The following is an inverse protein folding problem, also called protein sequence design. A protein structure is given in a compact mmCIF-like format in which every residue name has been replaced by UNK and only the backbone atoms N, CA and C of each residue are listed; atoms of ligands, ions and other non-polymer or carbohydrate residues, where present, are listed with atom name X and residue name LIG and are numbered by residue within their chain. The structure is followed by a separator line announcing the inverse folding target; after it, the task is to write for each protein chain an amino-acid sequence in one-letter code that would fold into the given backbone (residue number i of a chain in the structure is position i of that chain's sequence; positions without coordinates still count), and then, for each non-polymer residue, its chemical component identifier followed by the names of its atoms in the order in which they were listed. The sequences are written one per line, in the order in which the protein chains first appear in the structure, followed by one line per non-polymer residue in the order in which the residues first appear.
data_IF_359591940507
#
_entry.id   IF_359591940507
#
_cell.length_a   1.000
_cell.length_b   1.000
_cell.length_c   1.000
_cell.angle_alpha   90.00
_cell.angle_beta   90.00
_cell.angle_gamma   90.00
#
_symmetry.space_group_name_H-M   'P 1'
#
loop_
_entity.id
_entity.type
_entity.pdbx_description
1 polymer ?
#
# COMPACT_ATOMS: atom_id res chain seq x y z
N UNK A 1 -6.04 -10.89 48.73
CA UNK A 1 -7.13 -10.27 47.34
C UNK A 1 -8.36 -10.39 47.55
N UNK A 2 -9.33 -9.51 47.06
CA UNK A 2 -10.56 -9.34 47.55
C UNK A 2 -11.05 -10.88 46.62
N UNK A 3 -12.02 -11.39 46.78
CA UNK A 3 -12.50 -12.68 46.15
C UNK A 3 -13.20 -12.29 44.92
N UNK A 4 -13.94 -10.83 44.98
CA UNK A 4 -14.39 -10.35 43.92
C UNK A 4 -13.42 -9.23 42.90
N UNK A 5 -13.65 -9.58 41.56
CA UNK A 5 -13.07 -8.84 40.73
C UNK A 5 -13.35 -7.98 40.85
N UNK A 6 -12.41 -6.63 40.83
CA UNK A 6 -12.83 -5.33 40.18
C UNK A 6 -12.38 -4.81 39.48
N UNK A 7 -12.85 -4.69 38.55
CA UNK A 7 -12.38 -4.08 37.25
C UNK A 7 -12.12 -2.63 36.70
N UNK A 8 -10.89 -2.57 36.16
CA UNK A 8 -10.28 -1.35 36.19
C UNK A 8 -11.45 0.01 35.15
N UNK A 9 -12.10 0.82 35.29
CA UNK A 9 -12.72 1.75 34.13
C UNK A 9 -12.09 1.61 32.66
N UNK A 10 -12.59 2.06 31.77
CA UNK A 10 -12.06 1.95 30.74
C UNK A 10 -11.20 1.31 29.48
N UNK A 11 -10.33 1.21 28.84
CA UNK A 11 -9.52 0.71 28.29
C UNK A 11 -8.58 -0.01 28.78
N UNK A 12 -8.05 0.40 30.16
CA UNK A 12 -7.33 -0.61 31.10
C UNK A 12 -7.71 -1.65 31.36
N UNK A 13 -9.04 -1.57 31.50
CA UNK A 13 -9.81 -2.92 32.07
C UNK A 13 -9.66 -3.97 30.98
N UNK A 14 -9.31 -4.10 29.94
CA UNK A 14 -8.99 -5.22 28.87
C UNK A 14 -7.28 -5.43 29.23
N UNK A 15 -6.00 -4.36 29.92
CA UNK A 15 -5.10 -5.16 30.07
C UNK A 15 -4.85 -6.48 30.95
N UNK A 16 -4.72 -7.29 30.25
CA UNK A 16 -4.93 -8.64 31.23
C UNK A 16 -3.53 -9.22 31.89
N UNK A 17 -2.18 -8.75 31.72
CA UNK A 17 -0.59 -8.53 31.80
C UNK A 17 -0.27 -7.61 32.40
N UNK A 18 0.88 -7.78 32.52
CA UNK A 18 2.16 -6.30 32.07
C UNK A 18 2.54 -6.33 30.73
N UNK A 19 2.60 -4.93 30.24
CA UNK A 19 2.99 -5.10 28.77
C UNK A 19 4.52 -5.22 28.42
N UNK A 20 4.79 -5.52 26.94
CA UNK A 20 5.95 -5.66 26.79
C UNK A 20 6.30 -4.68 26.99
N UNK A 21 7.07 -4.29 27.53
CA UNK A 21 8.49 -2.81 27.63
C UNK A 21 9.53 -2.27 26.10
N UNK A 22 9.53 -3.44 25.57
CA UNK A 22 10.42 -3.29 24.51
C UNK A 22 9.37 -2.76 23.20
N UNK A 23 8.60 -3.33 23.39
CA UNK A 23 7.28 -3.25 22.09
C UNK A 23 6.70 -1.81 22.14
N UNK A 24 6.53 -1.43 23.65
CA UNK A 24 5.66 0.46 23.86
C UNK A 24 7.25 0.77 23.78
N UNK A 25 8.14 0.88 23.76
CA UNK A 25 9.41 1.66 23.92
C UNK A 25 9.51 2.14 22.27
N UNK A 26 9.63 0.97 21.31
CA UNK A 26 9.67 1.22 19.99
C UNK A 26 8.29 1.66 19.62
N UNK A 27 6.95 1.25 19.90
CA UNK A 27 5.87 2.16 19.64
C UNK A 27 5.96 3.48 19.50
N UNK A 28 6.34 4.07 20.92
CA UNK A 28 6.85 5.34 20.93
C UNK A 28 7.55 5.63 20.24
N UNK A 29 8.25 5.81 20.16
CA UNK A 29 9.74 6.10 19.21
C UNK A 29 9.00 6.27 17.98
N UNK A 30 7.96 5.48 17.12
CA UNK A 30 7.57 5.92 16.16
C UNK A 30 6.66 6.76 15.99
N UNK A 31 5.89 7.07 17.10
CA UNK A 31 4.66 7.86 17.44
C UNK A 31 5.47 9.24 17.34
N UNK A 32 6.55 9.43 17.85
CA UNK A 32 7.55 10.32 17.87
C UNK A 32 7.65 11.12 16.67
N UNK A 33 7.80 10.75 15.60
CA UNK A 33 8.13 10.90 14.51
C UNK A 33 7.13 10.75 13.62
N UNK A 34 6.02 10.67 14.27
CA UNK A 34 4.53 11.05 13.16
C UNK A 34 4.15 12.57 14.15
N UNK A 35 4.80 12.70 15.33
CA UNK A 35 4.24 14.35 16.14
C UNK A 35 5.50 15.40 15.45
N UNK A 36 6.73 15.01 14.96
CA UNK A 36 7.53 15.59 14.43
C UNK A 36 7.17 15.64 13.20
N UNK A 37 6.54 14.84 12.34
CA UNK A 37 6.13 15.31 10.81
C UNK A 37 4.44 16.20 10.65
N UNK A 38 4.51 16.48 11.90
CA UNK A 38 3.32 17.75 11.78
C UNK A 38 1.85 16.49 12.49
N UNK A 39 2.06 15.60 12.51
CA UNK A 39 0.55 14.78 12.94
C UNK A 39 0.12 13.88 11.67
N UNK A 40 -1.51 13.66 12.08
CA UNK A 40 -1.91 12.77 10.90
C UNK A 40 -2.53 13.73 9.61
N UNK A 41 -2.57 15.02 10.13
CA UNK A 41 -3.00 15.78 9.32
C UNK A 41 -2.13 16.08 7.84
N UNK A 42 -0.85 16.04 8.39
CA UNK A 42 0.92 16.35 7.10
C UNK A 42 0.20 15.44 6.81
N UNK A 43 0.83 14.17 6.91
CA UNK A 43 0.91 12.84 6.26
C UNK A 43 -0.44 13.07 5.92
N UNK A 44 -1.77 12.76 6.19
CA UNK A 44 -2.63 12.80 4.84
C UNK A 44 -2.48 14.05 4.08
N UNK A 45 -2.29 14.65 3.91
CA UNK A 45 -2.12 15.73 2.71
C UNK A 45 -1.39 15.68 2.07
N UNK A 46 -0.14 14.74 2.39
CA UNK A 46 1.10 14.15 1.36
C UNK A 46 0.98 12.80 1.02
N UNK A 47 -0.31 12.35 1.57
CA UNK A 47 -0.90 10.84 1.25
C UNK A 47 -1.41 10.75 -0.17
N UNK A 48 -2.13 12.17 0.19
CA UNK A 48 -3.48 12.33 -1.21
C UNK A 48 -2.58 12.65 -1.90
N UNK A 49 -1.60 13.66 -2.24
CA UNK A 49 -0.35 14.09 -3.14
C UNK A 49 0.44 13.07 -3.47
N UNK A 50 0.71 12.13 -3.13
CA UNK A 50 1.91 11.16 -3.42
C UNK A 50 1.31 9.77 -4.16
N UNK A 51 0.29 9.59 -3.79
CA UNK A 51 -1.00 8.63 -4.28
C UNK A 51 -1.42 8.89 -5.32
N UNK A 52 -1.93 10.12 -5.41
CA UNK A 52 -2.30 11.02 -6.67
C UNK A 52 -1.28 11.17 -8.41
N UNK A 53 -0.70 11.34 -7.44
CA UNK A 53 0.80 11.16 -8.37
C UNK A 53 1.00 10.04 -8.58
N UNK A 54 1.19 9.07 -8.05
CA UNK A 54 1.79 7.31 -8.30
C UNK A 54 0.45 6.95 -9.38
N UNK A 55 -0.86 7.21 -9.09
CA UNK A 55 -1.90 6.80 -9.91
C UNK A 55 -1.79 7.81 -11.14
N UNK A 56 -1.56 9.08 -10.92
CA UNK A 56 -1.19 9.38 -12.58
C UNK A 56 0.11 8.83 -13.50
N UNK A 57 0.51 8.73 -12.87
CA UNK A 57 1.69 7.97 -13.64
C UNK A 57 1.55 6.59 -14.11
N UNK A 58 0.86 6.09 -13.40
CA UNK A 58 0.07 4.55 -13.80
C UNK A 58 -0.88 4.51 -15.24
N UNK A 59 -2.03 5.43 -15.10
CA UNK A 59 -2.47 5.82 -15.75
C UNK A 59 -1.92 6.25 -17.58
N UNK A 60 -1.11 7.10 -17.56
CA UNK A 60 0.16 6.81 -18.67
C UNK A 60 0.83 6.01 -19.26
N UNK A 61 0.29 4.92 -18.26
CA UNK A 61 1.54 3.34 -18.98
C UNK A 61 0.70 3.28 -19.84
N UNK A 62 1.26 2.38 -21.07
CA UNK A 62 0.79 1.98 -22.27
C UNK A 62 -0.13 0.62 -22.11
N UNK A 63 0.03 -0.19 -20.64
CA UNK A 63 -0.71 -1.08 -20.16
C UNK A 63 -2.10 -0.93 -19.44
N UNK A 64 -2.47 0.40 -19.23
CA UNK A 64 -3.32 0.53 -18.38
C UNK A 64 -4.62 0.82 -18.92
N UNK A 65 -5.93 0.18 -18.52
CA UNK A 65 -6.68 -0.08 -18.87
C UNK A 65 -7.85 0.53 -18.21
N UNK A 66 -8.89 1.02 -18.28
CA UNK A 66 -10.25 2.05 -17.09
C UNK A 66 -10.96 0.97 -16.75
N UNK A 67 -11.10 -0.24 -17.31
CA UNK A 67 -11.87 -1.23 -17.12
C UNK A 67 -11.30 -2.75 -17.24
N UNK A 68 -12.04 -3.67 -16.05
CA UNK A 68 -11.07 -5.20 -15.89
C UNK A 68 -11.61 -5.53 -17.66
N UNK A 69 -10.83 -6.06 -18.46
CA UNK A 69 -11.07 -7.01 -19.80
C UNK A 69 -10.85 -8.43 -19.13
N UNK A 70 -11.76 -9.40 -18.96
CA UNK A 70 -12.37 -10.40 -19.23
C UNK A 70 -11.86 -11.32 -20.19
N UNK A 71 -11.61 -11.28 -21.21
CA UNK A 71 -10.99 -11.83 -22.58
C UNK A 71 -9.46 -12.68 -22.28
N UNK A 72 -9.16 -14.06 -21.90
CA UNK A 72 -8.16 -14.55 -21.92
C UNK A 72 -7.10 -14.29 -22.87
N UNK A 73 -7.75 -13.72 -24.24
CA UNK A 73 -6.97 -13.38 -25.62
C UNK A 73 -6.40 -11.95 -25.56
N UNK A 74 -6.92 -11.06 -24.05
CA UNK A 74 -6.30 -10.09 -24.28
C UNK A 74 -5.21 -9.72 -24.45
N UNK A 75 -5.09 -8.73 -24.54
CA UNK A 75 -3.14 -8.05 -24.44
C UNK A 75 -2.65 -7.99 -22.75
N UNK A 76 -1.43 -8.09 -22.81
CA UNK A 76 -0.84 -8.07 -20.85
C UNK A 76 -1.72 -6.22 -20.47
N UNK A 77 -2.22 -6.00 -19.65
CA UNK A 77 -2.18 -5.11 -19.12
C UNK A 77 -2.55 -5.17 -17.70
N UNK A 78 -3.44 -3.61 -17.00
CA UNK A 78 -3.26 -3.51 -15.38
C UNK A 78 -4.75 -2.98 -15.65
N UNK A 79 -5.35 -2.86 -14.75
CA UNK A 79 -6.57 -1.58 -14.24
C UNK A 79 -6.23 -1.57 -12.73
N UNK A 80 -6.80 -0.43 -12.28
CA UNK A 80 -6.60 0.13 -10.94
C UNK A 80 -7.94 -0.26 -10.46
N UNK A 81 -8.12 -0.89 -9.71
CA UNK A 81 -8.93 -1.51 -8.40
C UNK A 81 -9.82 -0.17 -7.72
N UNK A 82 -8.51 0.14 -6.90
CA UNK A 82 -9.02 0.92 -5.59
C UNK A 82 -9.59 2.44 -6.65
N UNK A 83 -10.73 2.73 -5.77
CA UNK A 83 -11.61 4.24 -6.23
C UNK A 83 -11.20 5.56 -6.14
N UNK A 84 -11.16 5.75 -7.40
CA UNK A 84 -10.30 7.49 -7.91
C UNK A 84 -10.35 8.26 -6.88
N UNK A 85 -11.59 8.45 -6.27
CA UNK A 85 -12.03 9.58 -5.27
C UNK A 85 -10.76 9.62 -4.06
N UNK A 86 -9.95 10.14 -3.89
CA UNK A 86 -9.25 10.51 -2.78
C UNK A 86 -9.82 10.28 -0.99
N UNK A 87 -11.47 10.65 -0.99
CA UNK A 87 -11.81 10.44 -0.12
C UNK A 87 -12.29 9.33 0.34
N UNK A 88 -12.56 8.61 -0.59
CA UNK A 88 -12.41 6.85 -0.11
C UNK A 88 -11.18 6.04 -0.51
N UNK A 89 -10.29 6.21 -0.49
CA UNK A 89 -8.67 5.61 -0.36
C UNK A 89 -7.75 6.18 0.72
N UNK A 90 -6.99 5.36 0.80
CA UNK A 90 -6.18 5.26 1.78
C UNK A 90 -4.42 5.35 0.55
N UNK A 91 -3.40 5.05 1.08
CA UNK A 91 -2.29 5.48 -0.14
C UNK A 91 -2.18 3.96 -1.33
N UNK A 92 -2.79 2.84 -0.52
CA UNK A 92 -2.58 1.70 -1.64
C UNK A 92 -3.14 1.86 -2.85
N UNK A 93 -3.11 1.96 -3.83
CA UNK A 93 -3.35 1.61 -5.46
C UNK A 93 -3.09 -0.37 -5.38
N UNK A 94 -4.45 -0.68 -5.50
CA UNK A 94 -4.41 -2.30 -6.04
C UNK A 94 -4.91 -2.24 -7.56
N UNK A 95 -3.49 -3.07 -8.12
CA UNK A 95 -3.40 -3.50 -9.86
C UNK A 95 -3.82 -4.53 -9.84
N UNK A 96 -4.71 -4.94 -10.52
CA UNK A 96 -5.20 -5.93 -11.27
C UNK A 96 -4.60 -6.12 -12.91
N UNK A 97 -4.17 -7.45 -12.77
CA UNK A 97 -3.50 -7.63 -13.76
C UNK A 97 -4.09 -8.81 -14.80
N UNK A 98 -3.83 -8.82 -16.15
CA UNK A 98 -4.90 -9.53 -16.79
C UNK A 98 -4.02 -9.85 -18.50
N UNK A 99 -4.29 -10.77 -18.94
CA UNK A 99 -5.15 -12.24 -18.68
C UNK A 99 -4.82 -12.89 -17.14
N UNK A 100 -5.07 -13.50 -16.82
CA UNK A 100 -4.77 -14.05 -15.45
C UNK A 100 -3.72 -14.83 -15.67
N UNK A 101 -2.97 -14.70 -14.53
CA UNK A 101 -1.46 -16.11 -14.60
C UNK A 101 -0.24 -15.11 -14.91
N UNK A 102 -0.46 -13.64 -15.58
CA UNK A 102 0.58 -13.23 -15.71
C UNK A 102 0.91 -11.80 -14.41
N UNK A 103 0.51 -12.12 -13.55
CA UNK A 103 0.45 -11.48 -12.47
C UNK A 103 1.95 -11.79 -11.59
N UNK A 104 2.08 -13.09 -11.51
CA UNK A 104 3.32 -13.83 -10.50
C UNK A 104 4.77 -13.39 -11.03
N UNK A 105 4.84 -13.67 -12.72
CA UNK A 105 5.65 -13.14 -13.39
C UNK A 105 6.41 -11.70 -13.24
N UNK A 106 5.29 -11.01 -13.28
CA UNK A 106 5.29 -9.21 -13.28
C UNK A 106 5.80 -9.30 -12.20
N UNK A 107 5.21 -9.64 -10.76
CA UNK A 107 5.76 -9.48 -9.27
C UNK A 107 7.01 -9.43 -9.26
N UNK A 108 7.41 -10.84 -9.71
CA UNK A 108 8.60 -11.42 -9.56
C UNK A 108 9.73 -10.63 -10.02
N UNK A 109 9.65 -10.23 -11.14
CA UNK A 109 10.55 -9.27 -12.14
C UNK A 109 10.11 -7.96 -11.22
N UNK A 110 9.32 -7.37 -10.47
CA UNK A 110 9.00 -6.13 -10.11
C UNK A 110 10.25 -5.96 -8.72
N UNK A 111 9.89 -7.68 -8.21
CA UNK A 111 10.90 -7.38 -6.86
C UNK A 111 12.66 -7.64 -7.33
N UNK A 112 13.00 -8.58 -8.50
CA UNK A 112 13.94 -8.70 -8.84
C UNK A 112 14.97 -7.37 -9.00
N UNK A 113 13.90 -5.82 -9.41
CA UNK A 113 14.58 -4.84 -9.81
C UNK A 113 14.66 -3.39 -8.72
N UNK A 114 13.74 -4.42 -7.97
CA UNK A 114 14.12 -4.05 -6.51
C UNK A 114 12.56 -2.87 -5.99
N UNK A 115 11.29 -3.18 -6.53
CA UNK A 115 10.56 -2.57 -6.47
C UNK A 115 9.66 -3.84 -5.11
N UNK A 116 9.02 -3.32 -3.81
CA UNK A 116 8.95 -3.97 -3.00
C UNK A 116 7.50 -3.94 -2.66
N UNK A 117 6.57 -4.70 -3.17
CA UNK A 117 4.63 -4.45 -2.74
C UNK A 117 4.29 -5.39 -2.18
N UNK A 118 2.83 -5.87 -1.92
CA UNK A 118 2.06 -6.86 -1.71
C UNK A 118 1.11 -7.31 -2.42
N UNK A 119 1.29 -8.81 -3.46
CA UNK A 119 0.68 -9.62 -4.05
C UNK A 119 -0.74 -10.00 -3.30
N UNK A 120 -1.81 -10.13 -3.95
CA UNK A 120 -3.17 -11.04 -4.10
C UNK A 120 -3.03 -11.84 -5.08
N UNK A 121 -3.43 -13.03 -4.90
CA UNK A 121 -3.89 -14.10 -5.83
C UNK A 121 -5.11 -13.80 -6.08
N UNK A 122 -5.42 -14.05 -7.26
CA UNK A 122 -4.56 -14.34 -8.24
C UNK A 122 -3.89 -13.88 -9.00
N UNK A 123 -4.06 -11.95 -8.76
CA UNK A 123 -4.33 -11.98 -10.48
C UNK A 123 -4.18 -9.95 -9.65
N UNK A 124 -3.37 -9.67 -8.62
CA UNK A 124 -3.25 -8.40 -8.11
C UNK A 124 -2.03 -7.97 -7.76
N UNK A 125 -1.18 -6.78 -8.05
CA UNK A 125 -0.64 -6.18 -7.04
C UNK A 125 -1.03 -4.65 -6.59
N UNK A 126 -0.19 -4.28 -5.39
CA UNK A 126 -0.48 -3.50 -4.46
C UNK A 126 0.46 -2.87 -4.41
N UNK A 127 0.84 -1.29 -4.43
CA UNK A 127 1.65 -0.35 -4.60
C UNK A 127 1.43 0.99 -3.02
N UNK A 128 1.79 0.30 -1.89
CA UNK A 128 1.17 1.73 -1.49
C UNK A 128 2.12 2.43 -0.89
N UNK A 129 2.71 3.72 -1.39
CA UNK A 129 3.47 5.29 -1.41
C UNK A 129 3.07 5.78 0.20
N UNK A 130 3.69 5.50 1.21
CA UNK A 130 3.68 5.99 2.40
C UNK A 130 4.63 6.64 2.86
N UNK A 131 3.85 7.98 3.04
CA UNK A 131 4.08 9.38 3.07
C UNK A 131 5.18 9.77 3.85
N UNK A 132 5.65 8.80 4.89
CA UNK A 132 6.59 8.97 6.17
C UNK A 132 8.13 8.96 5.37
N UNK A 133 8.28 7.95 4.01
CA UNK A 133 9.54 7.45 3.53
C UNK A 133 9.71 7.18 2.60
N UNK A 134 8.41 7.49 1.76
CA UNK A 134 8.54 7.22 0.69
C UNK A 134 8.72 8.76 -0.38
N UNK A 135 9.39 8.64 -1.28
CA UNK A 135 9.53 9.96 -2.13
C UNK A 135 8.52 9.96 -3.72
N UNK A 136 8.41 10.83 -4.22
CA UNK A 136 7.89 11.06 -5.89
C UNK A 136 8.81 10.14 -6.81
N UNK A 137 10.16 9.98 -6.57
CA UNK A 137 10.95 9.90 -7.57
C UNK A 137 10.76 8.41 -7.32
N UNK A 138 10.36 7.72 -6.36
CA UNK A 138 10.43 5.66 -5.84
C UNK A 138 9.00 5.82 -6.77
N UNK A 139 7.81 6.40 -6.84
CA UNK A 139 6.93 6.17 -7.47
C UNK A 139 6.82 6.03 -8.67
N UNK A 140 7.59 7.06 -9.25
CA UNK A 140 8.44 6.99 -10.67
C UNK A 140 8.70 6.17 -11.05
N UNK A 141 9.82 5.56 -10.13
CA UNK A 141 10.66 4.25 -10.67
C UNK A 141 9.65 2.98 -10.73
N UNK A 142 9.03 3.13 -9.61
CA UNK A 142 8.12 1.98 -9.46
C UNK A 142 7.30 1.51 -10.98
N UNK A 143 6.90 2.94 -11.45
CA UNK A 143 5.78 2.77 -12.63
C UNK A 143 6.81 2.24 -13.86
N UNK A 144 8.39 2.91 -13.49
CA UNK A 144 9.32 2.11 -15.06
C UNK A 144 9.04 0.79 -14.79
N UNK A 145 9.44 0.29 -14.06
CA UNK A 145 9.68 -0.97 -13.42
C UNK A 145 8.88 -1.76 -13.76
N UNK A 146 7.43 -1.61 -13.58
CA UNK A 146 6.25 -2.23 -13.81
C UNK A 146 5.52 -2.40 -14.79
N UNK A 147 6.02 -1.40 -16.18
CA UNK A 147 6.28 -1.43 -17.65
C UNK A 147 7.32 -2.43 -17.82
N UNK A 148 8.29 -2.26 -17.10
CA UNK A 148 9.21 -2.72 -17.92
C UNK A 148 9.25 -4.66 -17.98
N UNK A 149 8.41 -4.83 -16.35
CA UNK A 149 8.55 -6.15 -16.12
C UNK A 149 7.09 -6.68 -17.21
N UNK A 150 5.92 -5.74 -17.45
CA UNK A 150 4.67 -6.01 -18.38
C UNK A 150 5.49 -6.22 -19.72
N UNK A 151 6.41 -5.90 -20.40
CA UNK A 151 7.05 -6.10 -21.89
C UNK A 151 7.69 -7.26 -21.72
N UNK A 152 8.00 -7.95 -20.77
CA UNK A 152 8.86 -9.00 -20.39
C UNK A 152 8.01 -10.33 -20.22
N UNK A 153 6.54 -9.99 -20.76
CA UNK A 153 5.95 -11.12 -20.41
C UNK A 153 5.06 -11.50 -22.17
#
# INVERSE_FOLDING_TARGET
MSPVFDPIPGAHGFQQSNPSVLSIATLLGSLELFEEAGGIDALREKAVKITGYLESLLKRLSFYRDHLDHDPKAPPHFTILTPADPQQRGTQLSLALRPLGIMPKVFEEMQRRGVIGDERQPDVIRLAPVPLYVRYEDCLQATVVLEEALKTI
#
